data_IF_873563528043
#
_entry.id   IF_873563528043
#
_cell.length_a   1.000
_cell.length_b   1.000
_cell.length_c   1.000
_cell.angle_alpha   90.00
_cell.angle_beta   90.00
_cell.angle_gamma   90.00
#
_symmetry.space_group_name_H-M   'P 1'
#
loop_
_entity.id
_entity.type
_entity.pdbx_description
1 polymer ?
#
# COMPACT_ATOMS: atom_id res chain seq x y z
N UNK A 1 82.67 47.65 35.69
CA UNK A 1 81.82 48.83 36.56
C UNK A 1 81.95 49.96 34.92
N UNK A 2 80.61 50.24 34.26
CA UNK A 2 79.46 50.46 34.83
C UNK A 2 78.64 50.18 33.77
N UNK A 3 77.61 49.68 34.24
CA UNK A 3 76.33 49.25 33.13
C UNK A 3 75.86 50.19 32.52
N UNK A 4 75.27 49.60 31.61
CA UNK A 4 74.18 50.26 30.12
C UNK A 4 73.05 49.64 30.31
N UNK A 5 71.84 50.41 30.48
CA UNK A 5 70.46 50.14 30.63
C UNK A 5 69.83 50.29 29.49
N UNK A 6 69.34 48.67 29.14
CA UNK A 6 68.26 48.31 28.51
C UNK A 6 67.21 47.93 29.29
N UNK A 7 66.19 49.23 28.54
CA UNK A 7 64.48 49.10 29.04
C UNK A 7 63.63 49.90 27.91
N UNK A 8 63.55 49.13 27.43
CA UNK A 8 62.42 49.90 26.22
C UNK A 8 61.81 48.25 25.65
N UNK A 9 60.46 48.19 26.15
CA UNK A 9 60.06 46.86 25.85
C UNK A 9 58.81 47.70 24.11
N UNK A 10 59.37 47.67 22.89
CA UNK A 10 57.92 48.12 21.74
C UNK A 10 56.66 46.86 21.60
N UNK A 11 56.00 47.75 22.03
CA UNK A 11 54.66 46.83 22.54
C UNK A 11 54.54 46.41 20.33
N UNK A 12 54.30 44.91 20.23
CA UNK A 12 53.41 44.77 18.54
C UNK A 12 51.94 44.85 18.86
N UNK A 13 51.66 45.91 18.04
CA UNK A 13 50.16 45.96 17.50
C UNK A 13 49.84 44.86 16.95
N UNK A 14 48.46 44.06 17.12
CA UNK A 14 47.90 42.60 16.63
C UNK A 14 46.83 43.36 16.05
N UNK A 15 46.85 43.28 14.79
CA UNK A 15 46.33 43.78 13.41
C UNK A 15 45.03 43.29 13.30
N UNK A 16 43.98 43.23 13.74
CA UNK A 16 42.47 42.43 13.74
C UNK A 16 41.92 42.08 12.72
N UNK A 17 42.04 41.11 11.70
CA UNK A 17 41.67 41.00 10.47
C UNK A 17 39.83 41.31 10.42
N UNK A 18 38.85 42.09 10.41
CA UNK A 18 37.78 41.95 10.31
C UNK A 18 36.96 40.66 9.26
N UNK A 19 36.27 40.02 9.71
CA UNK A 19 36.06 38.78 9.15
C UNK A 19 34.68 39.22 8.25
N UNK A 20 34.14 39.52 6.78
CA UNK A 20 33.21 39.70 6.21
C UNK A 20 32.36 38.19 6.36
N UNK A 21 31.42 38.82 7.35
CA UNK A 21 30.03 37.49 7.40
C UNK A 21 29.50 37.93 5.70
N UNK A 22 29.62 36.57 4.94
CA UNK A 22 28.76 36.84 3.80
C UNK A 22 26.95 36.42 4.84
N UNK A 23 26.08 37.78 4.14
CA UNK A 23 24.82 37.73 4.50
C UNK A 23 24.44 36.57 3.68
N UNK A 24 23.77 35.64 4.74
CA UNK A 24 23.11 34.46 4.39
C UNK A 24 21.64 34.80 4.01
N UNK A 25 21.05 34.99 2.71
CA UNK A 25 19.64 35.56 2.65
C UNK A 25 18.66 35.04 3.12
N UNK A 26 18.28 34.78 4.14
CA UNK A 26 16.85 33.51 4.39
C UNK A 26 15.44 33.89 3.06
N UNK A 27 14.77 32.82 2.81
CA UNK A 27 14.02 32.46 1.93
C UNK A 27 12.96 33.72 2.65
N UNK A 28 12.55 34.09 1.45
CA UNK A 28 11.05 35.39 1.69
C UNK A 28 10.25 34.39 1.50
N UNK A 29 8.90 34.87 2.00
CA UNK A 29 7.63 34.32 2.43
C UNK A 29 6.81 34.22 0.35
N UNK A 30 7.41 35.07 0.04
CA UNK A 30 6.34 35.37 -1.52
C UNK A 30 7.21 34.09 -2.33
N UNK A 31 8.51 33.63 -2.16
CA UNK A 31 8.99 32.21 -2.53
C UNK A 31 8.22 31.47 -2.27
N UNK A 32 8.16 30.88 -1.10
CA UNK A 32 7.51 29.58 -0.53
C UNK A 32 5.65 29.80 -0.86
N UNK A 33 5.22 30.87 -0.95
CA UNK A 33 3.89 31.19 -1.60
C UNK A 33 3.73 30.79 -3.12
N UNK A 34 5.06 30.91 -4.07
CA UNK A 34 4.96 30.54 -5.10
C UNK A 34 4.91 29.15 -5.70
N UNK A 35 5.96 28.55 -4.37
CA UNK A 35 5.92 27.17 -4.75
C UNK A 35 5.01 26.15 -4.14
N UNK A 36 4.12 26.86 -3.11
CA UNK A 36 3.19 25.90 -3.08
C UNK A 36 1.55 26.37 -3.61
N UNK A 37 1.86 27.52 -4.78
CA UNK A 37 0.58 27.31 -5.70
C UNK A 37 1.30 26.47 -7.12
N UNK A 38 2.83 26.51 -7.28
CA UNK A 38 2.50 25.33 -8.07
C UNK A 38 2.78 23.95 -7.72
N UNK A 39 3.22 23.26 -6.43
CA UNK A 39 2.96 21.92 -5.83
C UNK A 39 1.12 22.20 -6.01
N UNK A 40 0.56 22.76 -5.52
CA UNK A 40 -1.21 22.58 -5.55
C UNK A 40 -1.65 22.85 -7.36
N UNK A 41 -1.22 23.44 -7.92
CA UNK A 41 -1.32 23.35 -9.26
C UNK A 41 -1.35 22.23 -9.68
N UNK A 42 0.23 21.07 -9.59
CA UNK A 42 0.90 19.81 -9.75
C UNK A 42 0.02 18.79 -9.49
N UNK A 43 -0.03 19.05 -8.08
CA UNK A 43 -1.12 17.86 -7.48
C UNK A 43 -2.83 18.13 -8.20
N UNK A 44 -3.46 18.76 -8.23
CA UNK A 44 -4.71 18.34 -8.60
C UNK A 44 -4.76 18.23 -10.39
N UNK A 45 -3.77 18.60 -11.18
CA UNK A 45 -3.39 17.42 -12.30
C UNK A 45 -3.23 16.26 -11.99
N UNK A 46 -2.38 15.63 -11.61
CA UNK A 46 -1.55 14.28 -11.16
C UNK A 46 -2.85 13.69 -10.14
N UNK A 47 -3.29 14.06 -9.43
CA UNK A 47 -3.81 13.22 -8.22
C UNK A 47 -5.32 12.66 -9.04
N UNK A 48 -6.04 12.88 -9.83
CA UNK A 48 -7.36 12.05 -10.22
C UNK A 48 -6.81 10.76 -11.53
N UNK A 49 -5.42 11.30 -11.98
CA UNK A 49 -5.04 10.03 -13.28
C UNK A 49 -4.24 9.14 -12.44
N UNK A 50 -3.89 9.38 -10.91
CA UNK A 50 -3.28 8.17 -10.37
C UNK A 50 -4.07 7.81 -9.34
N UNK A 51 -4.93 7.97 -9.33
CA UNK A 51 -6.34 7.27 -8.35
C UNK A 51 -7.28 6.48 -9.68
N UNK A 52 -7.53 6.81 -11.23
CA UNK A 52 -7.99 5.83 -11.90
C UNK A 52 -6.69 4.72 -12.28
N UNK A 53 -5.90 5.12 -12.27
CA UNK A 53 -4.67 3.88 -12.97
C UNK A 53 -4.56 3.28 -11.43
N UNK A 54 -4.43 3.42 -10.45
CA UNK A 54 -4.16 2.46 -9.18
C UNK A 54 -5.61 1.62 -8.98
N UNK A 55 -7.02 2.05 -9.28
CA UNK A 55 -7.94 1.04 -9.53
C UNK A 55 -8.53 0.30 -10.35
N UNK A 56 -8.30 1.09 -11.85
CA UNK A 56 -8.00 -0.16 -12.50
C UNK A 56 -6.98 -1.18 -12.55
N UNK A 57 -6.20 -1.14 -11.74
CA UNK A 57 -5.15 -2.48 -11.19
C UNK A 57 -6.22 -2.93 -10.42
N UNK A 58 -6.39 -2.50 -9.48
CA UNK A 58 -6.81 -3.09 -8.36
C UNK A 58 -8.16 -3.77 -8.55
N UNK A 59 -9.37 -4.03 -9.70
CA UNK A 59 -10.27 -4.65 -10.34
C UNK A 59 -9.41 -5.90 -10.71
N UNK A 60 -8.66 -5.43 -11.61
CA UNK A 60 -7.30 -6.95 -11.87
C UNK A 60 -6.87 -7.84 -11.27
N UNK A 61 -5.84 -7.32 -9.97
CA UNK A 61 -5.68 -7.91 -9.16
C UNK A 61 -7.08 -8.91 -8.42
N UNK A 62 -8.07 -8.37 -7.98
CA UNK A 62 -8.84 -8.90 -7.50
C UNK A 62 -9.55 -10.48 -8.98
N UNK A 63 -9.46 -9.80 -9.87
CA UNK A 63 -10.08 -10.88 -10.35
C UNK A 63 -8.72 -12.20 -10.71
N UNK A 64 -7.31 -11.98 -10.49
CA UNK A 64 -6.96 -12.72 -10.74
C UNK A 64 -6.26 -13.73 -9.23
N UNK A 65 -7.08 -12.48 -8.10
CA UNK A 65 -6.77 -13.35 -6.96
C UNK A 65 -8.23 -14.15 -6.82
N UNK A 66 -9.47 -14.29 -7.62
CA UNK A 66 -10.55 -14.77 -7.35
C UNK A 66 -10.04 -15.93 -8.22
N UNK A 67 -9.58 -15.97 -9.21
CA UNK A 67 -9.18 -17.12 -10.37
C UNK A 67 -8.25 -18.49 -9.35
N UNK A 68 -7.09 -17.90 -8.70
CA UNK A 68 -6.57 -18.54 -8.00
C UNK A 68 -7.55 -19.36 -6.59
N UNK A 69 -8.05 -18.66 -6.18
CA UNK A 69 -8.73 -18.97 -5.23
C UNK A 69 -9.99 -20.22 -5.67
N UNK A 70 -10.22 -19.66 -6.67
CA UNK A 70 -11.60 -20.79 -7.73
C UNK A 70 -10.87 -22.10 -7.77
N UNK A 71 -8.89 -21.86 -8.22
CA UNK A 71 -8.18 -23.41 -8.52
C UNK A 71 -8.18 -24.21 -7.35
N UNK A 72 -8.02 -23.32 -6.07
CA UNK A 72 -7.62 -23.89 -4.81
C UNK A 72 -8.80 -24.89 -4.23
N UNK A 73 -10.62 -24.08 -4.67
CA UNK A 73 -11.30 -24.48 -4.57
C UNK A 73 -12.15 -26.03 -5.25
N UNK A 74 -11.67 -26.13 -6.26
CA UNK A 74 -11.54 -27.17 -7.13
C UNK A 74 -10.78 -28.19 -6.75
N UNK A 75 -9.45 -27.91 -6.42
CA UNK A 75 -8.96 -29.13 -6.04
C UNK A 75 -9.10 -29.59 -5.00
N UNK A 76 -9.73 -28.55 -3.84
CA UNK A 76 -10.41 -28.95 -2.46
C UNK A 76 -11.74 -30.07 -2.74
N UNK A 77 -12.29 -29.51 -3.95
CA UNK A 77 -13.45 -30.49 -4.30
C UNK A 77 -12.78 -31.63 -5.31
N UNK A 78 -12.52 -32.11 -5.35
CA UNK A 78 -11.01 -32.86 -6.41
C UNK A 78 -11.26 -34.13 -4.94
N UNK A 79 -10.31 -33.65 -3.77
CA UNK A 79 -10.02 -34.03 -2.78
C UNK A 79 -11.71 -34.74 -2.04
N UNK A 80 -12.26 -33.76 -1.60
CA UNK A 80 -13.26 -33.55 -0.65
C UNK A 80 -14.29 -34.81 -1.27
N UNK A 81 -14.59 -34.19 -2.25
CA UNK A 81 -15.92 -34.45 -2.94
C UNK A 81 -16.62 -33.40 -3.27
N UNK A 82 -16.64 -32.59 -2.27
CA UNK A 82 -17.34 -31.07 -2.43
C UNK A 82 -16.58 -29.71 -1.80
N UNK A 83 -16.95 -28.59 -2.12
CA UNK A 83 -16.84 -27.75 -1.90
C UNK A 83 -17.08 -27.16 -0.22
N UNK A 84 -16.10 -26.28 0.25
CA UNK A 84 -16.16 -25.84 1.13
C UNK A 84 -17.68 -25.39 1.92
N UNK A 85 -17.98 -25.59 2.82
CA UNK A 85 -19.54 -24.84 3.44
C UNK A 85 -19.20 -23.15 3.55
N UNK A 86 -20.14 -22.93 3.87
CA UNK A 86 -20.09 -21.26 3.66
C UNK A 86 -19.47 -21.51 5.23
N UNK A 87 -19.87 -21.85 6.67
CA UNK A 87 -19.29 -21.93 8.04
C UNK A 87 -18.01 -22.35 7.54
N UNK A 88 -17.40 -23.16 6.94
CA UNK A 88 -15.96 -23.57 7.12
C UNK A 88 -15.07 -22.33 5.98
N UNK A 89 -15.80 -21.68 5.23
CA UNK A 89 -15.11 -20.45 4.53
C UNK A 89 -13.97 -21.07 3.61
N UNK A 90 -13.39 -19.87 3.21
CA UNK A 90 -11.90 -20.39 2.81
C UNK A 90 -10.82 -20.55 3.64
N UNK A 91 -11.22 -20.59 4.51
CA UNK A 91 -10.20 -20.97 5.92
C UNK A 91 -9.90 -22.68 5.37
N UNK A 92 -11.09 -23.08 5.27
CA UNK A 92 -10.61 -25.07 4.90
C UNK A 92 -9.64 -24.81 3.70
N UNK A 93 -9.34 -24.05 2.88
CA UNK A 93 -8.30 -24.15 2.17
C UNK A 93 -6.96 -24.10 2.53
N UNK A 94 -6.94 -23.71 3.53
CA UNK A 94 -5.47 -23.93 4.56
C UNK A 94 -5.38 -25.19 5.62
N UNK A 95 -6.70 -24.84 6.14
CA UNK A 95 -6.64 -25.34 7.64
C UNK A 95 -7.76 -26.80 7.29
N UNK A 96 -7.15 -28.22 7.40
CA UNK A 96 -8.34 -29.40 7.73
C UNK A 96 -9.66 -28.93 8.31
N UNK A 97 -10.31 -29.15 7.69
CA UNK A 97 -12.36 -29.08 8.44
C UNK A 97 -12.08 -30.16 8.95
N UNK A 98 -13.37 -30.64 10.20
CA UNK A 98 -13.20 -31.65 10.89
C UNK A 98 -13.65 -32.90 10.12
N UNK A 99 -15.08 -32.59 8.80
CA UNK A 99 -15.49 -33.30 8.04
C UNK A 99 -14.93 -33.70 6.84
N UNK A 100 -13.75 -33.47 6.52
CA UNK A 100 -13.10 -33.59 5.34
C UNK A 100 -12.14 -34.71 5.91
N UNK A 101 -12.17 -35.98 5.69
CA UNK A 101 -11.49 -36.95 5.79
C UNK A 101 -10.18 -37.14 4.61
N UNK A 102 -10.39 -36.81 3.35
CA UNK A 102 -9.63 -36.92 1.85
C UNK A 102 -8.95 -35.51 1.82
N UNK A 103 -9.07 -34.77 3.36
CA UNK A 103 -8.65 -33.29 2.56
C UNK A 103 -6.88 -34.09 2.44
N UNK A 104 -6.36 -33.20 1.69
CA UNK A 104 -5.07 -33.79 1.10
C UNK A 104 -3.91 -31.92 1.16
N UNK A 105 -4.97 -31.00 1.62
CA UNK A 105 -4.04 -29.45 1.45
C UNK A 105 -2.91 -29.26 2.67
N UNK A 106 -2.05 -28.42 2.74
CA UNK A 106 -2.89 -26.86 2.30
C UNK A 106 -2.87 -26.30 0.62
N UNK A 107 -3.92 -26.54 0.32
CA UNK A 107 -4.51 -25.90 -0.86
C UNK A 107 -4.01 -24.18 -1.27
N UNK A 108 -3.66 -23.35 -0.40
CA UNK A 108 -2.91 -22.41 -0.87
C UNK A 108 -1.74 -22.19 -0.02
N UNK A 109 -0.55 -21.55 -0.61
CA UNK A 109 0.16 -21.35 -0.58
C UNK A 109 0.90 -20.40 0.70
N UNK A 110 -0.12 -19.37 0.58
CA UNK A 110 -0.12 -18.47 2.12
C UNK A 110 -1.48 -18.49 2.41
N UNK A 111 -1.65 -17.16 3.67
CA UNK A 111 -3.28 -16.85 3.87
C UNK A 111 -3.78 -16.53 2.92
N UNK A 112 -5.06 -16.86 2.94
CA UNK A 112 -6.53 -15.90 2.09
C UNK A 112 -5.48 -14.55 2.29
N UNK A 113 -5.58 -14.00 1.07
CA UNK A 113 -5.12 -12.52 1.11
C UNK A 113 -6.50 -11.44 1.06
N UNK A 114 -6.38 -10.43 1.82
CA UNK A 114 -7.68 -9.63 1.48
C UNK A 114 -7.56 -9.12 0.31
N UNK A 115 -8.99 -8.53 -0.10
CA UNK A 115 -8.92 -8.18 -1.34
C UNK A 115 -8.03 -6.84 -1.77
N UNK A 116 -7.98 -6.31 -2.88
CA UNK A 116 -7.07 -4.85 -3.21
C UNK A 116 -7.59 -3.37 -2.40
N UNK A 117 -9.06 -4.10 -1.83
CA UNK A 117 -9.33 -2.56 -0.97
C UNK A 117 -9.68 -3.22 0.41
N UNK A 118 -8.46 -3.64 0.79
CA UNK A 118 -8.30 -4.55 2.40
C UNK A 118 -9.55 -4.95 2.77
N UNK A 119 -10.54 -5.55 2.15
CA UNK A 119 -11.48 -6.32 2.60
C UNK A 119 -11.34 -8.02 2.12
N UNK A 120 -11.83 -9.08 2.97
CA UNK A 120 -12.66 -10.16 2.98
C UNK A 120 -13.52 -10.35 1.54
N UNK A 121 -12.71 -11.85 0.99
CA UNK A 121 -13.06 -12.21 0.16
C UNK A 121 -15.04 -12.77 0.56
N UNK A 122 -16.08 -12.17 -0.28
CA UNK A 122 -17.13 -13.32 0.41
C UNK A 122 -17.30 -14.94 -0.77
N UNK A 123 -17.15 -15.43 0.35
CA UNK A 123 -17.36 -17.01 -0.23
C UNK A 123 -19.04 -17.43 0.32
N UNK A 124 -19.26 -18.17 -0.50
CA UNK A 124 -21.00 -19.20 -0.10
C UNK A 124 -20.74 -20.48 -1.14
N UNK A 125 -21.23 -21.23 -0.33
CA UNK A 125 -21.30 -22.85 -0.86
C UNK A 125 -22.48 -22.80 -0.30
N UNK A 126 -23.81 -23.81 -1.10
CA UNK A 126 -24.38 -23.50 -2.59
C UNK A 126 -24.42 -22.33 -2.89
N UNK A 127 -23.49 -22.01 -4.03
CA UNK A 127 -24.10 -20.51 -4.97
C UNK A 127 -25.23 -20.08 -5.15
N UNK A 128 -25.31 -18.98 -5.35
CA UNK A 128 -26.76 -18.62 -6.09
C UNK A 128 -26.26 -18.44 -7.74
N UNK A 129 -25.20 -18.27 -7.80
CA UNK A 129 -25.51 -17.93 -9.77
C UNK A 129 -24.22 -19.69 -10.07
N UNK A 130 -23.44 -20.45 -9.26
CA UNK A 130 -22.84 -21.35 -9.75
C UNK A 130 -22.58 -22.17 -8.15
N UNK A 131 -22.05 -23.64 -8.04
CA UNK A 131 -21.79 -24.11 -7.32
C UNK A 131 -21.16 -23.60 -6.14
N UNK A 132 -20.13 -22.67 -5.79
CA UNK A 132 -19.90 -21.63 -5.28
C UNK A 132 -19.98 -19.86 -5.96
N UNK A 133 -20.49 -19.40 -4.70
CA UNK A 133 -20.01 -17.54 -5.04
C UNK A 133 -18.80 -17.55 -4.46
N UNK A 134 -18.08 -16.50 -5.40
CA UNK A 134 -16.60 -15.99 -4.85
C UNK A 134 -16.77 -14.99 -5.32
N UNK A 135 -16.83 -13.42 -4.65
CA UNK A 135 -16.60 -12.36 -5.37
C UNK A 135 -16.18 -11.42 -4.14
N UNK A 136 -15.87 -9.88 -3.99
CA UNK A 136 -15.63 -8.51 -3.70
C UNK A 136 -16.36 -7.89 -4.14
N UNK A 137 -17.48 -7.29 -3.22
CA UNK A 137 -17.67 -5.64 -3.34
C UNK A 137 -17.35 -4.60 -4.28
N UNK A 138 -16.13 -4.97 -4.22
CA UNK A 138 -15.03 -3.56 -5.01
C UNK A 138 -14.61 -2.18 -4.09
N UNK A 139 -14.44 -1.09 -4.66
CA UNK A 139 -14.06 -0.24 -3.78
C UNK A 139 -15.10 0.36 -2.66
N UNK A 140 -16.23 0.31 -3.31
CA UNK A 140 -17.52 1.06 -2.50
C UNK A 140 -17.62 -0.43 -0.86
N UNK A 141 -17.18 -1.69 -1.22
CA UNK A 141 -17.94 -2.10 -0.26
C UNK A 141 -19.30 -2.88 -0.52
N UNK A 142 -20.01 -2.30 -1.32
CA UNK A 142 -21.47 -2.53 -1.16
C UNK A 142 -21.60 -3.44 -2.62
N UNK A 143 -23.19 -3.82 -3.08
CA UNK A 143 -23.71 -5.08 -4.06
C UNK A 143 -23.87 -3.93 -4.87
N UNK A 144 -22.92 -4.40 -6.32
CA UNK A 144 -23.54 -3.88 -7.54
C UNK A 144 -22.28 -2.69 -7.63
N UNK A 145 -22.68 -1.22 -8.14
CA UNK A 145 -21.63 -0.53 -8.13
C UNK A 145 -21.45 -0.39 -9.35
N UNK A 146 -20.33 0.79 -10.14
CA UNK A 146 -19.99 1.03 -11.20
C UNK A 146 -18.23 1.47 -11.26
N UNK A 147 -17.70 0.71 -12.76
CA UNK A 147 -16.19 1.52 -12.53
C UNK A 147 -15.39 0.52 -11.77
N UNK A 148 -14.44 1.22 -10.60
CA UNK A 148 -14.12 0.49 -9.53
C UNK A 148 -14.87 0.04 -8.49
N UNK A 149 -16.33 0.39 -8.39
CA UNK A 149 -16.93 0.37 -7.13
C UNK A 149 -18.39 -1.08 -7.57
N UNK A 150 -17.48 -1.68 -8.99
CA UNK A 150 -18.30 -2.89 -9.29
C UNK A 150 -17.48 -4.29 -9.04
N UNK A 151 -19.08 -4.83 -8.00
CA UNK A 151 -18.34 -6.23 -7.54
C UNK A 151 -17.62 -7.39 -9.07
N UNK A 152 -16.72 -7.85 -8.22
CA UNK A 152 -15.52 -8.49 -9.30
C UNK A 152 -16.00 -10.05 -8.64
N UNK A 153 -16.76 -10.62 -9.43
CA UNK A 153 -17.18 -12.33 -9.21
C UNK A 153 -16.33 -13.18 -10.01
N UNK A 154 -16.54 -14.49 -9.80
CA UNK A 154 -16.42 -15.41 -9.99
C UNK A 154 -16.88 -16.25 -11.22
N UNK A 155 -18.31 -15.49 -11.40
CA UNK A 155 -19.16 -15.95 -12.48
C UNK A 155 -19.34 -14.79 -13.70
#
# INVERSE_FOLDING_TARGET
>A
MSDIPFMSTCGRSIDTHARQAVREKGFTLLELLVVMVIIGLLAGLVAPRYFEQIGKSNTKIARAQIESLGKALDQFRLDVGAYPTTEQGLQALMTKPQDAPHWSGPYLQKAVPPDPWDRPYQYRAPGEHADYDLYSYGKDGQPGGSGENSDVTSW
#
